data_IF_047755390137
#
_entry.id   IF_047755390137
#
_cell.length_a   1.000
_cell.length_b   1.000
_cell.length_c   1.000
_cell.angle_alpha   90.00
_cell.angle_beta   90.00
_cell.angle_gamma   90.00
#
_symmetry.space_group_name_H-M   'P 1'
#
loop_
_entity.id
_entity.type
_entity.pdbx_description
1 polymer ?
#
# COMPACT_ATOMS: atom_id res chain seq x y z
N UNK A 1 11.40 -34.37 -19.75
CA UNK A 1 10.86 -33.24 -19.11
C UNK A 1 10.69 -32.35 -20.08
N UNK A 2 9.10 -31.52 -20.04
CA UNK A 2 8.56 -30.93 -21.02
C UNK A 2 9.13 -28.89 -21.48
N UNK A 3 8.96 -29.23 -22.68
CA UNK A 3 9.03 -27.52 -22.91
C UNK A 3 8.63 -26.51 -22.97
N UNK A 4 7.76 -26.88 -21.87
CA UNK A 4 6.96 -25.66 -21.10
C UNK A 4 8.23 -24.69 -19.67
N UNK A 5 9.33 -26.03 -19.07
CA UNK A 5 10.08 -25.35 -18.49
C UNK A 5 11.54 -24.51 -19.48
N UNK A 6 11.50 -24.61 -20.32
CA UNK A 6 12.92 -24.03 -20.76
C UNK A 6 12.08 -22.12 -21.68
N UNK A 7 11.06 -22.70 -21.76
CA UNK A 7 10.37 -20.92 -21.65
C UNK A 7 9.76 -20.27 -20.86
N UNK A 8 9.95 -21.03 -19.46
CA UNK A 8 9.99 -20.50 -18.48
C UNK A 8 11.61 -19.52 -17.28
N UNK A 9 12.34 -20.11 -18.35
CA UNK A 9 14.06 -19.96 -18.46
C UNK A 9 14.46 -18.51 -19.05
N UNK A 10 13.94 -18.36 -20.07
CA UNK A 10 14.31 -16.88 -21.07
C UNK A 10 12.96 -15.83 -20.40
N UNK A 11 12.02 -16.30 -19.76
CA UNK A 11 10.83 -15.15 -19.24
C UNK A 11 11.79 -14.15 -18.30
N UNK A 12 12.89 -14.93 -17.42
CA UNK A 12 13.10 -14.84 -15.89
C UNK A 12 14.84 -13.76 -16.51
N UNK A 13 15.25 -14.34 -17.51
CA UNK A 13 16.46 -13.23 -18.03
C UNK A 13 16.07 -11.91 -18.98
N UNK A 14 15.34 -11.48 -19.51
CA UNK A 14 15.13 -10.29 -19.56
C UNK A 14 14.25 -9.23 -18.62
N UNK A 15 13.97 -9.81 -17.21
CA UNK A 15 13.66 -8.60 -16.25
C UNK A 15 15.00 -7.97 -15.01
N UNK A 16 16.02 -8.61 -16.16
CA UNK A 16 17.24 -7.91 -15.67
C UNK A 16 18.44 -7.11 -16.60
N UNK A 17 18.11 -6.52 -17.32
CA UNK A 17 18.38 -5.80 -18.28
C UNK A 17 17.66 -4.75 -18.83
N UNK A 18 17.25 -4.00 -17.76
CA UNK A 18 16.29 -2.77 -17.80
C UNK A 18 16.67 -1.60 -17.16
N UNK A 19 17.41 -0.38 -18.17
CA UNK A 19 17.55 0.76 -17.45
C UNK A 19 18.92 1.10 -16.73
N UNK A 20 19.85 1.50 -17.43
CA UNK A 20 21.45 2.17 -17.20
C UNK A 20 21.12 3.09 -17.56
N UNK A 21 21.21 4.73 -17.22
CA UNK A 21 21.53 5.66 -17.94
C UNK A 21 22.61 6.28 -17.71
N UNK A 22 23.73 6.45 -18.19
CA UNK A 22 24.76 7.35 -17.94
C UNK A 22 25.07 8.49 -16.85
N UNK A 23 26.03 8.30 -16.04
CA UNK A 23 26.87 9.22 -15.54
C UNK A 23 27.65 9.82 -16.67
N UNK A 24 27.44 11.11 -16.23
CA UNK A 24 28.83 12.09 -16.98
C UNK A 24 29.57 12.68 -15.89
N UNK A 25 30.51 12.28 -15.57
CA UNK A 25 31.58 13.04 -14.87
C UNK A 25 32.33 14.09 -15.78
N UNK A 26 32.32 15.28 -14.45
CA UNK A 26 33.21 16.64 -14.45
C UNK A 26 33.46 16.77 -13.04
N UNK A 27 34.61 17.04 -13.19
CA UNK A 27 34.67 17.15 -11.31
C UNK A 27 34.99 18.74 -11.12
N UNK A 28 34.34 19.11 -9.69
CA UNK A 28 35.88 19.60 -8.82
C UNK A 28 34.87 20.27 -7.55
N UNK A 29 36.40 19.56 -6.58
CA UNK A 29 35.49 19.72 -5.14
C UNK A 29 35.19 21.14 -4.76
N UNK A 30 33.88 21.43 -4.11
CA UNK A 30 33.73 22.58 -2.65
C UNK A 30 33.05 21.77 -1.71
N UNK A 31 33.89 21.47 -0.34
CA UNK A 31 32.93 21.39 0.71
C UNK A 31 32.31 22.82 1.31
N UNK A 32 30.85 22.31 0.85
CA UNK A 32 29.99 22.64 1.84
C UNK A 32 29.28 22.32 3.27
N UNK A 33 29.52 22.21 4.42
CA UNK A 33 28.94 21.79 5.48
C UNK A 33 27.73 22.63 5.43
N UNK A 34 27.14 22.23 4.85
CA UNK A 34 25.49 22.48 5.26
C UNK A 34 24.78 22.01 6.61
N UNK A 35 25.05 22.49 7.44
CA UNK A 35 24.42 22.93 9.09
C UNK A 35 23.27 22.33 9.09
N UNK A 36 22.83 21.32 10.02
CA UNK A 36 22.17 20.75 10.82
C UNK A 36 21.06 21.62 11.36
N UNK A 37 20.89 21.81 10.05
CA UNK A 37 18.78 22.08 10.89
C UNK A 37 17.70 21.12 10.46
N UNK A 38 17.57 20.18 11.43
CA UNK A 38 16.58 19.41 11.89
C UNK A 38 15.45 20.06 12.43
N UNK A 39 15.03 20.57 10.98
CA UNK A 39 13.68 21.25 11.13
C UNK A 39 12.60 19.95 11.52
N UNK A 40 12.26 20.43 13.09
CA UNK A 40 11.53 19.60 13.48
C UNK A 40 9.62 19.15 12.68
N UNK A 41 9.33 18.73 12.01
CA UNK A 41 8.59 18.80 10.71
C UNK A 41 7.29 18.06 11.45
N UNK A 42 6.40 18.98 12.36
CA UNK A 42 5.56 18.41 12.90
C UNK A 42 4.67 17.37 12.10
N UNK A 43 4.79 16.10 12.60
CA UNK A 43 3.77 14.59 12.03
C UNK A 43 2.31 15.02 11.25
N UNK A 44 1.78 15.51 10.73
CA UNK A 44 0.13 15.70 10.40
C UNK A 44 -0.31 14.55 10.15
N UNK A 45 -1.23 14.38 10.58
CA UNK A 45 -2.17 13.22 10.55
C UNK A 45 -3.69 13.40 10.33
N UNK A 46 -4.24 12.61 9.41
CA UNK A 46 -5.26 12.73 9.37
C UNK A 46 -6.25 11.53 10.16
N UNK A 47 -7.82 11.64 10.57
CA UNK A 47 -7.89 11.29 11.64
C UNK A 47 -9.52 11.09 11.28
N UNK A 48 -9.47 10.59 9.87
CA UNK A 48 -10.56 10.04 9.31
C UNK A 48 -11.40 9.47 10.29
N UNK A 49 -12.89 9.49 10.12
CA UNK A 49 -13.96 9.04 10.91
C UNK A 49 -14.49 7.74 10.10
N UNK A 50 -14.15 7.40 9.03
CA UNK A 50 -14.54 6.23 8.21
C UNK A 50 -12.97 5.27 7.73
N UNK A 51 -13.34 4.02 7.81
CA UNK A 51 -12.29 3.26 7.24
C UNK A 51 -12.09 3.25 5.72
N UNK A 52 -11.04 2.67 4.90
CA UNK A 52 -10.64 2.68 3.57
C UNK A 52 -11.71 1.64 3.14
N UNK A 53 -12.14 1.92 1.98
CA UNK A 53 -13.46 1.20 0.97
C UNK A 53 -12.58 0.17 0.39
N UNK A 54 -10.80 0.42 0.63
CA UNK A 54 -9.87 -0.27 -0.36
C UNK A 54 -8.99 -1.42 0.28
N UNK A 55 -8.64 -2.35 0.68
CA UNK A 55 -8.01 -3.32 1.29
C UNK A 55 -6.60 -2.78 0.33
N UNK A 56 -5.35 -1.96 1.00
CA UNK A 56 -4.00 -2.16 0.44
C UNK A 56 -3.12 -3.40 0.77
N UNK A 57 -2.95 -4.33 0.19
CA UNK A 57 -2.06 -4.76 1.05
C UNK A 57 -0.96 -4.78 1.76
N UNK A 58 -0.35 -3.75 1.74
CA UNK A 58 0.81 -2.70 2.43
C UNK A 58 0.22 -2.43 3.68
N UNK A 59 -0.72 -1.53 3.71
CA UNK A 59 -1.70 -1.07 4.41
C UNK A 59 -1.22 -1.67 6.31
N UNK A 60 -1.03 -1.27 7.45
CA UNK A 60 -0.58 -1.59 8.21
C UNK A 60 -2.24 -1.77 9.21
N UNK A 61 -3.24 -0.98 9.14
CA UNK A 61 -4.28 -1.28 9.65
C UNK A 61 -5.73 -1.35 8.58
N UNK A 62 -6.75 -1.92 8.65
CA UNK A 62 -8.08 -1.72 8.29
C UNK A 62 -8.38 0.07 8.32
N UNK A 63 -7.86 0.85 9.51
CA UNK A 63 -8.55 2.11 9.64
C UNK A 63 -7.44 3.10 8.70
N UNK A 64 -6.35 2.84 7.81
CA UNK A 64 -5.39 3.46 7.40
C UNK A 64 -6.50 3.99 5.74
N UNK A 65 -6.33 4.68 5.10
CA UNK A 65 -6.74 5.48 3.96
C UNK A 65 -5.64 4.73 3.00
N UNK A 66 -6.42 4.18 1.48
CA UNK A 66 -5.91 3.93 0.64
C UNK A 66 -4.84 5.43 0.57
N UNK A 67 -3.51 5.32 -0.66
CA UNK A 67 -2.84 6.51 -1.08
C UNK A 67 -3.26 8.07 -1.57
N UNK A 68 -4.69 7.20 -2.62
CA UNK A 68 -5.46 8.37 -3.53
C UNK A 68 -6.45 8.62 -2.70
N UNK A 69 -7.51 7.54 -1.40
CA UNK A 69 -8.57 7.83 -0.43
C UNK A 69 -7.60 9.48 0.17
N UNK A 70 -6.26 9.35 0.71
CA UNK A 70 -5.74 10.02 1.20
C UNK A 70 -5.65 11.41 0.38
N UNK A 71 -4.87 11.45 -0.51
CA UNK A 71 -4.36 12.22 -1.45
C UNK A 71 -5.79 13.50 -1.63
N UNK A 72 -6.98 12.27 -1.83
CA UNK A 72 -8.52 12.96 -2.11
C UNK A 72 -9.27 13.69 -0.77
N UNK A 73 -8.88 13.41 0.17
CA UNK A 73 -9.51 13.96 1.51
C UNK A 73 -8.47 15.20 1.52
N UNK A 74 -7.11 15.17 1.73
CA UNK A 74 -6.22 16.57 1.31
C UNK A 74 -6.45 17.21 1.03
N UNK A 75 -6.32 17.19 -0.46
CA UNK A 75 -7.21 18.23 -1.51
C UNK A 75 -8.93 18.78 -1.17
N UNK A 76 -9.67 17.94 -0.78
CA UNK A 76 -11.16 18.48 -0.76
C UNK A 76 -10.73 19.60 0.38
N UNK A 77 -10.24 19.47 1.24
CA UNK A 77 -9.58 20.37 2.67
C UNK A 77 -8.94 21.53 2.94
N UNK A 78 -8.14 21.34 1.40
CA UNK A 78 -6.66 22.40 1.08
C UNK A 78 -7.71 23.39 0.58
N UNK A 79 -8.71 22.72 -0.99
CA UNK A 79 -9.43 23.45 -1.70
C UNK A 79 -11.24 23.85 -0.94
N UNK A 80 -10.93 23.43 0.13
CA UNK A 80 -12.62 23.86 0.33
C UNK A 80 -13.67 22.89 0.02
N UNK A 81 -13.39 22.30 -1.26
CA UNK A 81 -14.51 21.38 -2.26
C UNK A 81 -14.73 20.22 -1.83
N UNK A 82 -15.98 19.30 -1.28
CA UNK A 82 -15.89 18.16 -0.58
C UNK A 82 -16.18 17.35 -2.42
N UNK A 83 -16.53 18.02 -2.92
CA UNK A 83 -16.61 17.11 -4.72
C UNK A 83 -15.64 16.84 -5.05
N UNK A 84 -14.43 17.38 -5.01
CA UNK A 84 -12.99 16.85 -5.43
C UNK A 84 -12.78 15.15 -5.42
N UNK A 85 -12.95 14.86 -3.60
CA UNK A 85 -13.01 13.41 -3.49
C UNK A 85 -13.73 12.86 -4.04
N UNK A 86 -15.29 12.93 -4.25
CA UNK A 86 -15.84 12.21 -5.26
C UNK A 86 -15.01 12.03 -6.72
N UNK A 87 -15.05 12.96 -7.21
CA UNK A 87 -14.47 13.28 -8.53
C UNK A 87 -13.38 12.45 -8.57
N UNK A 88 -12.07 12.26 -8.04
CA UNK A 88 -11.08 11.64 -8.02
C UNK A 88 -11.53 10.10 -7.33
N UNK A 89 -12.14 9.32 -6.22
CA UNK A 89 -12.94 8.48 -6.17
C UNK A 89 -13.41 7.71 -7.13
N UNK A 90 -14.28 8.13 -8.28
CA UNK A 90 -15.64 7.49 -9.00
C UNK A 90 -14.27 6.92 -10.18
N UNK A 91 -13.69 6.83 -10.59
CA UNK A 91 -13.21 6.29 -11.60
C UNK A 91 -12.69 4.69 -10.97
N UNK A 92 -12.41 5.33 -9.74
CA UNK A 92 -11.64 3.92 -8.85
C UNK A 92 -12.80 2.73 -8.57
N UNK A 93 -13.65 3.60 -8.30
CA UNK A 93 -15.25 2.78 -7.64
C UNK A 93 -16.11 2.44 -9.26
N UNK A 94 -15.72 2.98 -10.44
CA UNK A 94 -16.34 2.46 -11.49
C UNK A 94 -15.01 1.12 -12.24
N UNK A 95 -14.66 0.87 -12.20
CA UNK A 95 -13.69 -0.01 -12.15
C UNK A 95 -13.56 -1.05 -11.32
N UNK A 96 -13.34 -0.54 -9.74
CA UNK A 96 -14.09 -2.03 -9.11
C UNK A 96 -15.46 -2.81 -9.21
N UNK A 97 -16.62 -1.55 -9.50
CA UNK A 97 -17.51 -2.19 -9.66
C UNK A 97 -17.26 -3.19 -11.05
N UNK A 98 -16.95 -2.80 -12.49
CA UNK A 98 -16.67 -3.44 -13.24
C UNK A 98 -16.16 -4.55 -12.89
N UNK A 99 -15.09 -4.70 -12.33
CA UNK A 99 -14.46 -6.22 -11.64
C UNK A 99 -15.15 -6.89 -10.68
N UNK A 100 -16.21 -6.19 -10.35
CA UNK A 100 -16.95 -7.22 -9.87
C UNK A 100 -17.94 -8.18 -9.96
N UNK A 101 -18.28 -7.21 -11.02
CA UNK A 101 -19.63 -7.95 -11.84
C UNK A 101 -19.19 -8.68 -13.12
N UNK A 102 -17.74 -9.16 -13.24
CA UNK A 102 -16.76 -9.63 -14.17
C UNK A 102 -16.42 -10.86 -13.09
N UNK A 103 -16.80 -10.94 -11.93
CA UNK A 103 -16.22 -11.71 -11.34
C UNK A 103 -15.31 -11.86 -10.37
N UNK A 104 -14.40 -10.66 -10.09
CA UNK A 104 -13.72 -10.58 -9.23
C UNK A 104 -14.08 -10.25 -7.75
N UNK A 105 -13.88 -10.85 -7.03
CA UNK A 105 -14.30 -11.31 -5.58
C UNK A 105 -13.23 -9.98 -4.16
N UNK A 106 -14.38 -9.66 -3.60
CA UNK A 106 -14.21 -8.86 -2.68
C UNK A 106 -12.72 -9.36 -1.31
N UNK A 107 -11.79 -8.83 -1.13
CA UNK A 107 -10.55 -9.29 -0.49
C UNK A 107 -10.81 -9.07 0.83
N UNK A 108 -11.05 -9.40 1.72
CA UNK A 108 -11.05 -9.18 3.33
C UNK A 108 -10.11 -8.96 3.81
N UNK A 109 -9.20 -8.13 4.87
CA UNK A 109 -8.04 -7.58 5.34
C UNK A 109 -8.24 -9.24 6.56
N UNK A 110 -6.86 -9.65 6.40
CA UNK A 110 -6.46 -10.72 7.69
C UNK A 110 -6.92 -10.76 8.89
N UNK A 111 -6.91 -9.40 9.52
CA UNK A 111 -7.86 -8.35 10.91
C UNK A 111 -9.41 -8.83 10.74
N UNK A 112 -9.91 -9.05 9.92
CA UNK A 112 -11.06 -8.71 9.52
C UNK A 112 -11.87 -10.87 9.80
N UNK A 113 -11.15 -11.15 8.70
CA UNK A 113 -11.48 -12.92 8.24
C UNK A 113 -11.22 -13.16 10.18
N UNK A 114 -10.17 -13.10 11.22
CA UNK A 114 -9.52 -13.32 12.29
C UNK A 114 -10.83 -13.06 13.26
N UNK A 115 -11.43 -12.05 13.31
CA UNK A 115 -12.50 -11.29 14.32
C UNK A 115 -13.80 -11.85 13.95
N UNK A 116 -14.06 -12.57 13.02
CA UNK A 116 -15.51 -12.78 12.40
C UNK A 116 -14.97 -14.61 12.64
N UNK A 117 -14.51 -15.24 12.70
CA UNK A 117 -14.38 -16.82 12.29
C UNK A 117 -13.97 -16.95 11.12
N UNK A 118 -13.87 -16.54 10.16
CA UNK A 118 -13.74 -16.72 8.89
C UNK A 118 -12.64 -16.98 8.18
N UNK A 119 -12.14 -17.40 9.02
CA UNK A 119 -10.01 -17.40 8.45
C UNK A 119 -9.89 -18.89 8.24
N UNK A 120 -9.96 -19.21 7.24
CA UNK A 120 -9.84 -20.82 6.71
C UNK A 120 -8.75 -21.43 7.04
N UNK A 121 -7.54 -21.10 6.86
CA UNK A 121 -5.89 -21.05 7.11
C UNK A 121 -5.64 -21.58 8.38
N UNK A 122 -5.09 -22.96 8.52
CA UNK A 122 -4.10 -23.36 9.56
C UNK A 122 -3.48 -22.00 10.39
N UNK A 123 -3.46 -22.12 11.91
CA UNK A 123 -2.53 -20.71 12.63
C UNK A 123 -1.21 -21.45 12.29
N UNK A 124 -0.22 -20.25 12.02
CA UNK A 124 1.52 -20.60 11.64
C UNK A 124 1.89 -21.12 13.12
N UNK A 125 2.57 -22.11 13.33
CA UNK A 125 3.40 -22.47 14.21
C UNK A 125 4.68 -21.95 14.79
N UNK A 126 4.98 -20.67 14.03
CA UNK A 126 6.29 -19.62 14.19
C UNK A 126 5.18 -19.08 15.79
N UNK A 127 6.09 -18.83 16.91
CA UNK A 127 5.69 -18.18 17.62
C UNK A 127 5.90 -16.31 17.18
N UNK A 128 6.95 -15.90 16.77
CA UNK A 128 6.59 -14.54 15.72
C UNK A 128 5.52 -14.30 15.50
N UNK A 129 5.05 -15.43 14.06
CA UNK A 129 3.49 -14.59 13.41
C UNK A 129 2.70 -15.06 14.30
N UNK A 130 2.67 -16.15 15.35
CA UNK A 130 1.28 -15.81 16.10
C UNK A 130 1.44 -15.09 16.79
N UNK A 131 2.67 -14.38 17.71
CA UNK A 131 2.31 -13.18 17.70
C UNK A 131 1.82 -12.07 16.95
N UNK A 132 1.95 -11.80 15.88
CA UNK A 132 1.71 -11.04 15.14
C UNK A 132 0.17 -11.30 14.66
N UNK A 133 -0.42 -12.27 14.73
CA UNK A 133 -1.57 -12.79 14.56
C UNK A 133 -2.67 -12.28 15.69
N UNK A 134 -1.73 -12.75 17.17
CA UNK A 134 -2.71 -12.69 18.40
C UNK A 134 -2.75 -10.61 18.20
N UNK A 135 -1.85 -9.96 18.11
CA UNK A 135 -1.68 -8.09 18.02
C UNK A 135 -3.20 -7.54 16.72
N UNK A 136 -3.29 -8.25 15.61
CA UNK A 136 -4.21 -8.20 14.90
C UNK A 136 -5.65 -8.14 15.89
N UNK A 137 -6.17 -9.14 17.01
CA UNK A 137 -6.86 -9.45 16.63
C UNK A 137 -7.56 -8.59 18.16
N UNK A 138 -6.46 -8.02 19.22
CA UNK A 138 -6.29 -7.51 20.23
C UNK A 138 -6.78 -6.04 19.90
N UNK A 139 -6.25 -5.74 18.88
CA UNK A 139 -6.76 -4.10 18.70
C UNK A 139 -5.02 -3.15 19.51
N UNK A 140 -4.07 -3.81 19.87
CA UNK A 140 -3.15 -3.05 20.81
C UNK A 140 -2.68 -2.30 19.55
N UNK A 141 -2.59 -0.59 20.38
CA UNK A 141 -2.06 0.26 19.12
C UNK A 141 -0.13 -0.06 19.62
N UNK A 142 0.00 -0.17 18.38
CA UNK A 142 1.93 0.12 18.12
C UNK A 142 2.35 1.31 18.10
#
# INVERSE_FOLDING_TARGET
MTEQEEEKREMKQEEREGITTGESKDGESKSCKSSDEENNKEKVQLKPSISSQYVIRTQPTNTCLSTLECAAVALSIMEKNKSIQETILHPLQALCSFQLQHGAQIHHSKEHLLKNGLYDKPMPKNKRKLRRMELLVNNVKI
#
